data_IF_029948899147
#
_entry.id   IF_029948899147
#
_cell.length_a   1.000
_cell.length_b   1.000
_cell.length_c   1.000
_cell.angle_alpha   90.00
_cell.angle_beta   90.00
_cell.angle_gamma   90.00
#
_symmetry.space_group_name_H-M   'P 1'
#
loop_
_entity.id
_entity.type
_entity.pdbx_description
1 polymer ?
#
# COMPACT_ATOMS: atom_id res chain seq x y z
N UNK A 1 11.65 -64.29 -39.40
CA UNK A 1 10.92 -63.11 -39.83
C UNK A 1 10.19 -62.38 -38.43
N UNK A 2 11.25 -61.33 -38.02
CA UNK A 2 10.36 -60.64 -37.43
C UNK A 2 11.30 -59.27 -36.70
N UNK A 3 11.76 -58.22 -37.85
CA UNK A 3 13.12 -57.53 -37.32
C UNK A 3 12.23 -56.21 -37.44
N UNK A 4 12.01 -55.59 -35.90
CA UNK A 4 11.09 -54.72 -35.42
C UNK A 4 12.31 -53.48 -35.40
N UNK A 5 11.81 -52.54 -36.27
CA UNK A 5 12.39 -51.11 -36.98
C UNK A 5 11.78 -50.31 -35.80
N UNK A 6 13.16 -50.81 -34.64
CA UNK A 6 13.27 -48.91 -33.76
C UNK A 6 13.59 -47.95 -34.16
N UNK A 7 13.07 -46.84 -34.86
CA UNK A 7 13.74 -45.11 -35.57
C UNK A 7 13.72 -44.76 -33.92
N UNK A 8 15.18 -44.44 -34.11
CA UNK A 8 15.40 -43.33 -33.14
C UNK A 8 14.38 -42.02 -33.25
N UNK A 9 13.61 -41.73 -32.41
CA UNK A 9 13.71 -40.33 -32.69
C UNK A 9 14.57 -39.85 -32.46
N UNK A 10 15.71 -39.24 -33.28
CA UNK A 10 17.02 -38.51 -32.93
C UNK A 10 16.28 -37.00 -32.77
N UNK A 11 16.14 -36.91 -31.57
CA UNK A 11 15.90 -35.67 -31.02
C UNK A 11 16.75 -34.40 -32.33
N UNK A 12 15.92 -33.96 -32.79
CA UNK A 12 16.47 -32.54 -33.74
C UNK A 12 16.24 -31.57 -32.53
N UNK A 13 17.65 -31.45 -31.39
CA UNK A 13 17.16 -29.86 -31.10
C UNK A 13 18.14 -29.00 -31.97
N UNK A 14 17.27 -28.95 -33.12
CA UNK A 14 17.13 -27.86 -34.50
C UNK A 14 18.11 -26.75 -33.71
N UNK A 15 19.35 -26.56 -33.67
CA UNK A 15 19.90 -24.94 -34.06
C UNK A 15 18.62 -23.67 -34.13
N UNK A 16 18.26 -23.30 -32.92
CA UNK A 16 17.84 -22.58 -32.80
C UNK A 16 18.51 -20.96 -33.77
N UNK A 17 18.33 -20.64 -34.46
CA UNK A 17 18.97 -19.15 -34.63
C UNK A 17 19.12 -18.45 -33.47
N UNK A 18 20.31 -18.01 -33.46
CA UNK A 18 20.34 -16.91 -31.75
C UNK A 18 19.75 -15.92 -32.40
N UNK A 19 18.94 -15.84 -32.11
CA UNK A 19 18.00 -14.12 -32.56
C UNK A 19 18.95 -13.46 -31.47
N UNK A 20 19.61 -12.77 -32.22
CA UNK A 20 19.75 -11.53 -31.43
C UNK A 20 18.88 -10.59 -31.36
N UNK A 21 19.22 -10.11 -29.85
CA UNK A 21 18.35 -8.73 -29.74
C UNK A 21 18.58 -7.59 -30.66
N UNK A 22 17.62 -6.59 -31.46
CA UNK A 22 17.63 -6.19 -31.76
C UNK A 22 16.93 -4.58 -31.18
N UNK A 23 18.06 -3.37 -31.70
CA UNK A 23 17.78 -1.83 -31.20
C UNK A 23 16.42 -1.85 -32.59
N UNK A 24 14.91 -1.73 -32.57
CA UNK A 24 14.47 -1.24 -33.60
C UNK A 24 14.23 0.09 -32.76
N UNK A 25 14.53 1.31 -33.40
CA UNK A 25 14.50 2.46 -33.69
C UNK A 25 13.28 2.83 -34.42
N UNK A 26 12.49 3.61 -33.32
CA UNK A 26 10.96 4.20 -34.41
C UNK A 26 11.22 5.43 -35.01
N UNK A 27 10.10 6.11 -35.70
CA UNK A 27 9.94 7.05 -36.03
C UNK A 27 10.59 7.41 -37.47
N UNK A 28 10.94 8.59 -38.02
CA UNK A 28 11.62 8.81 -39.06
C UNK A 28 13.46 9.17 -39.06
N UNK A 29 14.37 9.67 -39.31
CA UNK A 29 15.51 9.89 -39.77
C UNK A 29 15.26 11.66 -38.72
N UNK A 30 14.33 12.31 -39.47
CA UNK A 30 14.01 13.91 -39.19
C UNK A 30 13.86 13.72 -37.88
N UNK A 31 12.67 12.96 -37.03
CA UNK A 31 12.24 12.69 -35.70
C UNK A 31 13.61 12.21 -34.89
N UNK A 32 14.26 11.29 -35.04
CA UNK A 32 15.33 10.99 -34.64
C UNK A 32 16.36 12.20 -34.10
N UNK A 33 16.24 13.55 -34.82
CA UNK A 33 17.46 14.47 -34.49
C UNK A 33 16.53 15.69 -33.61
N UNK A 34 15.41 15.62 -33.46
CA UNK A 34 14.96 16.42 -32.61
C UNK A 34 14.34 15.66 -30.98
N UNK A 35 14.60 14.25 -30.79
CA UNK A 35 13.90 13.72 -29.73
C UNK A 35 14.75 14.43 -28.49
N UNK A 36 14.31 15.67 -27.67
CA UNK A 36 15.30 15.88 -26.21
C UNK A 36 15.24 14.43 -25.14
N UNK A 37 16.37 14.79 -24.63
CA UNK A 37 16.79 13.64 -23.38
C UNK A 37 15.55 13.36 -22.70
N UNK A 38 15.14 11.96 -22.67
CA UNK A 38 14.45 11.48 -21.86
C UNK A 38 13.22 10.47 -22.01
N UNK A 39 13.06 10.40 -23.51
CA UNK A 39 12.22 9.34 -23.68
C UNK A 39 12.95 8.34 -25.05
N UNK A 40 13.30 6.98 -25.18
CA UNK A 40 13.42 6.34 -25.99
C UNK A 40 12.96 6.12 -26.82
N UNK A 41 13.26 6.33 -28.09
CA UNK A 41 13.06 6.10 -29.46
C UNK A 41 13.22 4.88 -29.91
N UNK A 42 13.58 3.98 -29.47
CA UNK A 42 14.07 2.72 -29.78
C UNK A 42 12.95 1.37 -28.72
N UNK A 43 12.83 0.15 -29.35
CA UNK A 43 12.56 -0.86 -28.81
C UNK A 43 13.38 -1.94 -28.41
N UNK A 44 14.10 -2.14 -27.57
CA UNK A 44 14.94 -3.60 -27.45
C UNK A 44 14.11 -4.63 -27.14
N UNK A 45 14.17 -5.52 -28.18
CA UNK A 45 13.86 -6.76 -28.40
C UNK A 45 14.25 -7.80 -29.30
N UNK A 46 14.30 -8.77 -29.00
CA UNK A 46 14.65 -10.35 -29.75
C UNK A 46 13.43 -10.63 -30.86
N UNK A 47 14.30 -10.62 -31.88
CA UNK A 47 13.08 -10.45 -33.63
C UNK A 47 12.86 -12.06 -33.12
N UNK A 48 11.39 -12.37 -33.42
CA UNK A 48 11.02 -14.13 -33.16
C UNK A 48 10.76 -13.95 -34.88
N UNK A 49 10.17 -13.28 -35.72
CA UNK A 49 9.24 -13.50 -36.52
C UNK A 49 8.79 -12.21 -37.09
N UNK A 50 9.06 -12.11 -38.80
CA UNK A 50 8.50 -11.20 -39.48
C UNK A 50 7.38 -11.46 -40.24
N UNK A 51 5.74 -11.41 -39.80
CA UNK A 51 4.32 -11.85 -40.49
C UNK A 51 3.21 -10.60 -41.09
N UNK A 52 3.05 -10.27 -41.90
CA UNK A 52 2.28 -9.62 -42.27
C UNK A 52 2.54 -7.65 -42.56
N UNK A 53 3.43 -7.71 -42.68
CA UNK A 53 4.56 -6.44 -42.65
C UNK A 53 4.65 -5.67 -41.18
N UNK A 54 4.68 -6.77 -40.46
CA UNK A 54 5.12 -6.86 -39.02
C UNK A 54 6.32 -7.47 -38.49
N UNK A 55 7.38 -6.52 -37.28
CA UNK A 55 7.73 -7.62 -36.62
C UNK A 55 7.33 -8.13 -35.39
N UNK A 56 7.32 -9.48 -35.10
CA UNK A 56 6.78 -9.73 -33.77
C UNK A 56 8.36 -9.87 -32.68
N UNK A 57 8.53 -9.11 -32.03
CA UNK A 57 9.47 -8.82 -31.02
C UNK A 57 9.38 -9.37 -29.88
N UNK A 58 10.00 -10.26 -28.91
CA UNK A 58 10.07 -10.73 -27.58
C UNK A 58 10.84 -9.39 -26.86
N UNK A 59 10.09 -8.69 -26.13
CA UNK A 59 10.58 -7.34 -24.89
C UNK A 59 10.19 -7.75 -24.00
N UNK A 60 11.28 -7.10 -22.58
CA UNK A 60 10.95 -7.60 -21.38
C UNK A 60 9.07 -7.41 -21.09
N UNK A 61 8.93 -8.08 -20.69
CA UNK A 61 7.51 -8.11 -19.96
C UNK A 61 6.44 -8.70 -20.92
N UNK A 62 7.08 -9.56 -21.86
CA UNK A 62 6.00 -10.10 -23.21
C UNK A 62 6.03 -10.35 -24.60
N UNK A 63 5.42 -10.85 -25.89
CA UNK A 63 5.87 -10.20 -26.68
C UNK A 63 4.87 -8.85 -27.61
N UNK A 64 5.45 -8.49 -28.39
CA UNK A 64 4.88 -7.58 -29.23
C UNK A 64 4.80 -7.30 -30.52
N UNK A 65 4.30 -6.85 -31.27
CA UNK A 65 3.88 -6.39 -33.01
C UNK A 65 4.10 -5.32 -33.01
N UNK A 66 5.33 -4.98 -34.02
CA UNK A 66 5.39 -3.46 -34.15
C UNK A 66 5.48 -3.46 -35.41
N UNK A 67 4.74 -2.68 -36.23
CA UNK A 67 4.90 -2.27 -37.96
C UNK A 67 5.69 -1.53 -38.07
N UNK A 68 6.61 -2.57 -39.38
CA UNK A 68 7.57 -2.05 -40.26
C UNK A 68 7.94 -1.04 -40.73
N UNK A 69 6.54 -0.48 -40.83
CA UNK A 69 6.56 1.34 -41.55
C UNK A 69 7.16 2.66 -40.49
N UNK A 70 6.49 1.93 -38.96
CA UNK A 70 7.57 2.47 -38.15
C UNK A 70 9.01 2.59 -37.36
N UNK A 71 9.72 1.38 -38.07
CA UNK A 71 11.08 1.17 -37.84
C UNK A 71 11.65 2.12 -39.23
N UNK A 72 13.30 2.45 -38.44
CA UNK A 72 13.76 3.01 -39.84
C UNK A 72 14.92 2.47 -39.54
N UNK A 73 15.50 1.98 -38.49
CA UNK A 73 16.86 1.55 -38.22
C UNK A 73 16.49 0.28 -37.24
N UNK A 74 17.06 -0.58 -37.65
CA UNK A 74 17.47 -1.89 -36.77
C UNK A 74 19.05 -2.36 -36.29
N UNK A 75 19.46 -2.05 -35.16
CA UNK A 75 20.91 -2.02 -34.75
C UNK A 75 20.62 -3.72 -34.01
N UNK A 76 21.70 -4.28 -34.60
CA UNK A 76 22.03 -5.99 -33.58
C UNK A 76 22.95 -5.47 -32.41
N UNK A 77 22.18 -5.84 -31.68
CA UNK A 77 23.13 -5.18 -30.38
C UNK A 77 23.64 -6.55 -29.46
N UNK A 78 23.82 -7.55 -29.81
CA UNK A 78 23.80 -9.12 -29.79
C UNK A 78 23.84 -9.69 -28.67
N UNK A 79 22.38 -9.44 -28.04
CA UNK A 79 21.97 -9.94 -26.92
C UNK A 79 20.48 -10.95 -27.56
N UNK A 80 21.32 -12.26 -26.26
CA UNK A 80 20.26 -13.21 -26.16
C UNK A 80 18.87 -13.29 -26.06
N UNK A 81 18.45 -14.36 -26.52
CA UNK A 81 17.31 -14.64 -25.17
C UNK A 81 17.36 -15.14 -24.07
N UNK A 82 18.14 -15.70 -23.96
CA UNK A 82 18.63 -16.66 -22.62
C UNK A 82 18.81 -15.08 -21.31
N UNK A 83 20.09 -14.00 -22.56
CA UNK A 83 20.05 -12.99 -21.10
C UNK A 83 19.12 -11.84 -21.34
N UNK A 84 17.77 -12.16 -21.50
CA UNK A 84 16.66 -11.04 -21.64
C UNK A 84 16.03 -11.78 -20.44
N UNK A 85 15.86 -13.95 -20.54
CA UNK A 85 15.55 -14.18 -19.25
C UNK A 85 16.40 -14.02 -18.16
N UNK A 86 17.84 -14.17 -18.09
CA UNK A 86 18.55 -13.46 -16.85
C UNK A 86 18.15 -12.61 -16.36
N UNK A 87 17.91 -11.76 -16.86
CA UNK A 87 17.84 -10.01 -16.32
C UNK A 87 16.54 -9.90 -15.74
N UNK A 88 15.15 -10.43 -16.42
CA UNK A 88 13.68 -11.22 -16.10
C UNK A 88 13.95 -11.37 -14.90
N UNK A 89 14.70 -12.76 -14.48
CA UNK A 89 14.68 -13.26 -13.37
C UNK A 89 15.91 -12.26 -11.90
N UNK A 90 16.26 -11.57 -12.65
CA UNK A 90 17.70 -11.03 -11.54
C UNK A 90 16.55 -9.24 -11.13
N UNK A 91 15.74 -9.18 -11.97
CA UNK A 91 14.45 -7.90 -11.59
C UNK A 91 13.62 -8.23 -10.58
N UNK A 92 13.35 -9.38 -10.87
CA UNK A 92 12.19 -10.49 -10.41
C UNK A 92 12.47 -10.62 -8.91
N UNK A 93 13.99 -11.46 -8.79
CA UNK A 93 14.52 -11.31 -7.36
C UNK A 93 14.88 -10.09 -6.62
N UNK A 94 15.35 -9.04 -7.55
CA UNK A 94 15.54 -7.47 -6.54
C UNK A 94 14.02 -7.15 -6.02
N UNK A 95 13.09 -7.23 -6.73
CA UNK A 95 11.35 -6.79 -6.19
C UNK A 95 11.58 -7.77 -5.48
N UNK A 96 11.40 -8.86 -5.34
CA UNK A 96 11.27 -10.10 -4.11
C UNK A 96 12.07 -9.76 -3.22
N UNK A 97 12.84 -9.35 -2.84
CA UNK A 97 13.97 -9.26 -1.80
C UNK A 97 13.30 -7.52 -1.22
N UNK A 98 13.21 -6.86 -2.08
CA UNK A 98 12.94 -5.10 -2.02
C UNK A 98 11.57 -5.32 -1.52
N UNK A 99 10.32 -5.63 -1.74
CA UNK A 99 9.07 -6.00 -1.12
C UNK A 99 9.43 -6.89 0.16
N UNK A 100 9.80 -8.29 0.30
CA UNK A 100 10.37 -8.63 1.35
C UNK A 100 10.80 -7.94 2.36
N UNK A 101 11.78 -6.84 2.45
CA UNK A 101 12.39 -5.79 3.00
C UNK A 101 11.02 -4.66 3.43
N UNK A 102 10.12 -4.57 2.59
CA UNK A 102 9.20 -3.55 3.12
C UNK A 102 8.50 -4.36 3.82
N UNK A 103 7.84 -5.65 4.05
CA UNK A 103 7.21 -6.66 4.44
C UNK A 103 7.40 -6.55 6.03
N UNK A 104 8.73 -6.63 6.51
CA UNK A 104 10.08 -7.04 7.60
C UNK A 104 9.45 -5.26 8.48
N UNK A 105 10.02 -4.22 7.67
CA UNK A 105 9.99 -3.36 8.49
C UNK A 105 8.35 -2.33 8.60
N UNK A 106 7.29 -2.90 7.75
CA UNK A 106 6.06 -3.29 8.26
C UNK A 106 5.54 -3.20 9.38
N UNK A 107 5.92 -4.90 9.16
CA UNK A 107 5.27 -6.00 10.34
C UNK A 107 6.37 -5.27 11.60
N UNK A 108 7.73 -4.78 11.54
CA UNK A 108 7.83 -4.18 13.14
C UNK A 108 7.31 -2.92 13.02
N UNK A 109 6.85 -2.02 12.79
CA UNK A 109 6.12 -0.86 12.62
C UNK A 109 4.79 -0.73 13.00
N UNK A 110 4.09 -1.98 12.89
CA UNK A 110 2.24 -2.80 13.43
C UNK A 110 2.83 -3.33 15.01
N UNK A 111 3.86 -3.71 15.01
CA UNK A 111 4.01 -4.49 16.52
C UNK A 111 4.17 -3.16 17.68
N UNK A 112 5.12 -2.42 17.12
CA UNK A 112 5.70 -1.13 17.92
C UNK A 112 4.65 -0.43 18.30
N UNK A 113 3.28 -0.16 17.47
CA UNK A 113 2.08 0.42 17.38
C UNK A 113 1.38 -0.36 18.31
N UNK A 114 1.26 -1.99 18.45
CA UNK A 114 0.23 -2.42 18.92
C UNK A 114 0.84 -2.45 20.46
N UNK A 115 2.49 -2.54 20.64
CA UNK A 115 2.52 -2.32 22.33
C UNK A 115 2.38 -1.29 22.69
N UNK A 116 2.48 0.00 22.21
CA UNK A 116 1.81 1.38 22.50
C UNK A 116 0.68 1.83 22.36
N UNK A 117 -0.31 1.23 22.32
CA UNK A 117 -1.59 1.03 21.85
C UNK A 117 -2.32 0.25 23.53
N UNK A 118 -1.43 -0.78 23.83
CA UNK A 118 -1.72 -1.50 25.29
C UNK A 118 -1.01 -0.79 26.56
N UNK A 119 0.39 -0.49 26.09
CA UNK A 119 -0.01 0.69 27.11
C UNK A 119 -0.37 1.50 27.35
N UNK A 120 -1.02 2.61 26.45
CA UNK A 120 -2.13 3.57 26.67
C UNK A 120 -3.58 3.40 27.17
N UNK A 121 -3.68 1.93 26.64
CA UNK A 121 -4.98 1.33 27.47
C UNK A 121 -4.69 0.90 28.53
N UNK A 122 -3.73 0.82 29.23
CA UNK A 122 -3.22 0.07 30.58
C UNK A 122 -3.40 1.05 31.61
N UNK A 123 -2.49 2.75 31.06
CA UNK A 123 -2.42 3.90 31.74
C UNK A 123 -4.18 4.62 31.41
N UNK A 124 -4.88 4.54 30.48
CA UNK A 124 -6.38 4.89 30.69
C UNK A 124 -6.68 4.24 31.75
N UNK A 125 -6.69 2.99 31.65
CA UNK A 125 -7.89 1.63 32.79
C UNK A 125 -7.37 2.42 34.24
N UNK A 126 -5.95 2.35 34.67
CA UNK A 126 -5.70 2.97 35.85
C UNK A 126 -6.33 4.36 36.18
N UNK A 127 -5.86 5.41 35.10
CA UNK A 127 -7.08 6.83 35.43
C UNK A 127 -8.42 6.45 35.90
N UNK A 128 -8.81 5.85 35.12
CA UNK A 128 -10.43 5.56 35.52
C UNK A 128 -10.81 4.98 36.82
N UNK A 129 -9.61 4.50 37.45
CA UNK A 129 -9.57 3.46 38.63
C UNK A 129 -9.88 4.71 39.75
N UNK A 130 -8.29 5.60 39.37
CA UNK A 130 -8.12 6.75 40.20
C UNK A 130 -9.28 7.50 40.28
N UNK A 131 -10.21 7.96 39.06
CA UNK A 131 -11.39 8.63 39.29
C UNK A 131 -12.44 8.32 40.16
N UNK A 132 -12.61 6.65 39.48
CA UNK A 132 -13.53 5.70 40.77
C UNK A 132 -13.21 5.80 42.28
N UNK A 133 -12.04 5.97 42.46
CA UNK A 133 -11.64 5.83 44.20
C UNK A 133 -11.65 7.57 44.78
N UNK A 134 -11.37 8.83 43.61
CA UNK A 134 -11.99 9.70 43.96
C UNK A 134 -13.19 9.92 43.83
N UNK A 135 -14.29 9.70 43.61
CA UNK A 135 -15.53 9.60 43.48
C UNK A 135 -16.71 8.96 44.77
N UNK A 136 -15.26 7.73 44.96
CA UNK A 136 -16.14 6.90 46.00
C UNK A 136 -15.66 7.45 47.43
N UNK A 137 -14.75 8.65 47.37
CA UNK A 137 -14.36 9.38 48.84
C UNK A 137 -15.07 10.71 48.86
N UNK A 138 -15.43 11.51 47.81
CA UNK A 138 -16.37 11.92 47.64
C UNK A 138 -17.90 12.24 48.09
N UNK A 139 -18.41 11.02 48.03
CA UNK A 139 -19.64 10.29 48.22
C UNK A 139 -19.60 10.10 49.63
N UNK A 140 -18.44 8.97 50.00
CA UNK A 140 -18.40 8.70 51.44
C UNK A 140 -18.14 10.28 52.46
N UNK A 141 -18.10 11.37 52.15
CA UNK A 141 -17.63 12.44 52.82
C UNK A 141 -18.71 13.29 52.76
N UNK A 142 -20.11 12.50 52.55
CA UNK A 142 -21.58 13.15 52.68
C UNK A 142 -22.42 12.98 53.93
N UNK A 143 -22.28 13.60 54.36
CA UNK A 143 -23.23 13.71 55.69
C UNK A 143 -24.67 13.79 55.51
N UNK A 144 -25.70 12.98 55.44
CA UNK A 144 -26.61 13.56 55.55
C UNK A 144 -27.26 13.82 57.41
N UNK A 145 -27.45 15.27 57.29
CA UNK A 145 -27.77 15.91 58.61
C UNK A 145 -29.39 16.15 58.78
N UNK A 146 -30.06 15.54 59.20
CA UNK A 146 -31.65 15.28 59.52
C UNK A 146 -31.95 16.84 60.36
N UNK A 147 -32.74 17.99 59.49
CA UNK A 147 -33.25 19.60 60.06
C UNK A 147 -34.72 18.53 60.51
N UNK A 148 -34.45 19.13 61.77
CA UNK A 148 -35.77 19.01 62.59
C UNK A 148 -36.69 20.32 62.50
N UNK A 149 -36.61 21.04 61.80
CA UNK A 149 -37.42 22.31 61.31
C UNK A 149 -38.63 21.97 60.08
N UNK A 150 -37.29 21.72 59.18
CA UNK A 150 -38.20 20.97 57.80
C UNK A 150 -38.53 19.52 57.48
N UNK A 151 -38.05 18.79 58.86
CA UNK A 151 -38.53 17.25 58.55
C UNK A 151 -38.35 16.53 57.56
N UNK A 152 -36.43 17.16 56.97
CA UNK A 152 -36.22 16.59 55.48
C UNK A 152 -34.54 16.64 55.81
N UNK A 153 -34.24 15.10 55.18
CA UNK A 153 -32.69 14.95 55.24
C UNK A 153 -32.04 15.93 54.41
N UNK A 154 -31.04 16.42 54.84
CA UNK A 154 -30.59 17.96 54.20
C UNK A 154 -28.77 17.27 53.90
N UNK A 155 -28.36 16.56 52.34
CA UNK A 155 -27.12 16.58 52.70
C UNK A 155 -25.89 18.24 52.95
N UNK A 156 -25.56 17.63 53.56
CA UNK A 156 -24.71 19.17 53.71
C UNK A 156 -23.04 18.48 53.04
N UNK A 157 -22.91 18.58 51.79
CA UNK A 157 -21.91 18.75 51.16
C UNK A 157 -20.81 20.04 51.25
N UNK A 158 -19.61 20.35 51.65
CA UNK A 158 -19.18 21.38 51.20
C UNK A 158 -18.54 21.64 49.86
N UNK A 159 -19.19 21.33 48.72
CA UNK A 159 -19.22 21.92 47.59
C UNK A 159 -20.57 21.70 46.62
N UNK A 160 -21.85 21.68 47.37
CA UNK A 160 -23.06 20.97 47.02
C UNK A 160 -23.54 22.47 45.47
N UNK A 161 -23.84 23.47 45.67
CA UNK A 161 -24.21 24.68 44.78
C UNK A 161 -23.53 24.67 43.75
N UNK A 162 -22.55 24.51 43.40
CA UNK A 162 -21.32 24.82 41.99
C UNK A 162 -21.35 23.82 40.99
N UNK A 163 -21.37 22.76 41.61
CA UNK A 163 -21.35 21.49 40.56
C UNK A 163 -22.10 21.32 39.68
N UNK A 164 -23.23 21.18 40.59
CA UNK A 164 -24.58 20.94 39.31
C UNK A 164 -24.85 21.60 38.64
N UNK A 165 -24.29 23.09 38.45
CA UNK A 165 -24.75 24.28 37.33
C UNK A 165 -23.58 23.78 36.61
N UNK A 166 -22.27 24.14 36.67
CA UNK A 166 -21.21 23.75 35.57
C UNK A 166 -21.38 22.41 34.87
N UNK A 167 -22.00 21.16 35.90
CA UNK A 167 -22.08 19.83 34.81
C UNK A 167 -23.50 20.16 33.97
N UNK A 168 -24.04 20.88 33.89
CA UNK A 168 -25.40 21.14 32.89
C UNK A 168 -24.75 21.83 31.91
N UNK A 169 -23.83 22.96 31.99
CA UNK A 169 -23.68 23.59 31.06
C UNK A 169 -22.79 23.42 30.78
N UNK A 170 -21.58 22.93 31.26
CA UNK A 170 -20.26 22.29 30.05
C UNK A 170 -20.71 20.93 29.24
N UNK A 171 -21.66 20.04 30.07
CA UNK A 171 -21.88 18.88 29.09
C UNK A 171 -22.83 18.96 28.35
N UNK A 172 -23.42 20.17 28.24
CA UNK A 172 -23.96 20.30 26.63
C UNK A 172 -23.29 21.17 25.70
N UNK A 173 -22.08 21.74 25.73
CA UNK A 173 -21.34 22.47 25.64
C UNK A 173 -20.08 21.53 24.89
N UNK A 174 -19.94 20.68 25.47
CA UNK A 174 -19.09 19.52 25.34
C UNK A 174 -19.35 18.26 24.40
N UNK A 175 -20.56 17.95 24.30
CA UNK A 175 -21.51 16.96 23.59
C UNK A 175 -21.51 17.78 22.31
N UNK A 176 -22.17 19.21 21.95
CA UNK A 176 -22.03 20.09 20.75
C UNK A 176 -20.90 20.54 19.84
N UNK A 177 -19.78 20.34 20.72
CA UNK A 177 -18.85 20.31 19.90
C UNK A 177 -18.07 19.13 19.19
N UNK A 178 -18.13 17.80 20.31
CA UNK A 178 -18.00 16.57 19.30
C UNK A 178 -18.55 16.12 18.54
N UNK A 179 -19.69 16.65 18.08
CA UNK A 179 -20.66 15.79 17.24
C UNK A 179 -20.53 17.27 16.28
N UNK A 180 -19.77 18.32 16.03
CA UNK A 180 -19.58 18.77 15.21
C UNK A 180 -18.35 18.18 14.25
N UNK A 181 -17.50 18.21 15.24
CA UNK A 181 -15.54 17.62 15.06
C UNK A 181 -16.42 16.07 14.02
N UNK A 182 -16.89 15.27 14.49
CA UNK A 182 -17.19 13.82 14.44
C UNK A 182 -18.19 14.03 12.84
N UNK A 183 -18.83 14.99 12.52
CA UNK A 183 -19.52 15.36 11.08
C UNK A 183 -18.19 16.06 10.55
N UNK A 184 -17.58 16.81 10.51
CA UNK A 184 -16.11 16.92 9.33
C UNK A 184 -15.48 15.84 9.28
N UNK A 185 -14.89 15.11 10.72
CA UNK A 185 -14.43 13.83 9.98
C UNK A 185 -14.78 12.69 9.17
N UNK A 186 -16.10 12.07 8.82
CA UNK A 186 -16.70 11.55 8.22
C UNK A 186 -17.06 11.77 7.17
N UNK A 187 -17.22 13.35 6.85
CA UNK A 187 -17.22 14.09 5.30
C UNK A 187 -15.63 13.86 4.64
N UNK A 188 -14.40 14.57 5.68
CA UNK A 188 -12.94 14.35 4.89
C UNK A 188 -12.99 12.98 4.38
N UNK A 189 -13.21 11.66 5.50
CA UNK A 189 -13.15 10.23 4.72
C UNK A 189 -14.11 10.12 3.96
N UNK A 190 -15.08 10.55 3.34
CA UNK A 190 -16.11 9.87 2.42
C UNK A 190 -15.64 10.72 1.24
N UNK A 191 -14.82 11.70 1.21
CA UNK A 191 -14.07 12.55 0.37
C UNK A 191 -12.59 11.58 -0.31
N UNK A 192 -11.83 11.69 0.90
CA UNK A 192 -10.83 10.04 0.62
C UNK A 192 -10.99 9.59 0.07
N UNK A 193 -12.05 8.79 0.37
CA UNK A 193 -12.66 7.10 -0.63
C UNK A 193 -13.21 7.66 -2.43
N UNK A 194 -13.32 8.46 -2.31
CA UNK A 194 -14.06 8.88 -3.67
C UNK A 194 -12.99 9.32 -4.63
N UNK A 195 -11.52 9.61 -4.76
CA UNK A 195 -10.22 9.34 -5.21
C UNK A 195 -9.68 8.57 -5.34
#
# INVERSE_FOLDING_TARGET
MLLRNFIPVLLSLGLAPNLLADRFHLGSPDTAAKITDGTPDFVQGVLLREENGAYVIRVEGGEMQLQKSLVWKVESDGLTVEQVQKRETERAEELARANARRAVQLGAAAEARFERLREVRAAEAAAKREEQSRAVEAVAGSRTVYDPILHTAVEVGVGGIVGDTVRRELGGVLRNALERDLRDVRRAVRDSLRR
#
